data_IF_165630673283
#
_entry.id   IF_165630673283
#
_cell.length_a   1.000
_cell.length_b   1.000
_cell.length_c   1.000
_cell.angle_alpha   90.00
_cell.angle_beta   90.00
_cell.angle_gamma   90.00
#
_symmetry.space_group_name_H-M   'P 1'
#
loop_
_entity.id
_entity.type
_entity.pdbx_description
1 polymer ?
#
# COMPACT_ATOMS: atom_id res chain seq x y z
N UNK A 1 -4.10 9.76 29.21
CA UNK A 1 -2.93 8.84 29.02
C UNK A 1 -2.99 8.16 28.13
N UNK A 2 -4.09 7.27 27.45
CA UNK A 2 -4.64 6.65 26.27
C UNK A 2 -3.99 7.68 24.80
N UNK A 3 -4.41 8.63 24.71
CA UNK A 3 -4.43 9.73 24.03
C UNK A 3 -3.37 9.95 23.68
N UNK A 4 -2.28 10.07 24.31
CA UNK A 4 -0.87 10.69 24.68
C UNK A 4 -0.26 9.03 24.04
N UNK A 5 -0.12 7.77 24.15
CA UNK A 5 0.10 6.93 23.81
C UNK A 5 0.00 6.62 22.25
N UNK A 6 -1.01 6.46 21.97
CA UNK A 6 -1.54 6.53 20.36
C UNK A 6 -1.44 7.14 19.87
N UNK A 7 -0.90 8.85 19.85
CA UNK A 7 -0.43 9.59 19.36
C UNK A 7 0.57 9.62 19.12
N UNK A 8 1.73 8.71 20.37
CA UNK A 8 3.45 9.12 20.28
C UNK A 8 3.21 7.70 19.07
N UNK A 9 2.62 6.44 18.91
CA UNK A 9 2.75 5.12 18.25
C UNK A 9 2.41 5.97 17.27
N UNK A 10 1.14 6.31 16.72
CA UNK A 10 0.96 7.34 15.36
C UNK A 10 2.11 7.89 14.98
N UNK A 11 2.99 8.85 15.69
CA UNK A 11 4.10 9.43 15.43
C UNK A 11 5.54 9.28 14.89
N UNK A 12 5.56 8.31 15.72
CA UNK A 12 6.18 6.51 14.93
C UNK A 12 6.34 6.29 14.11
N UNK A 13 5.59 5.52 13.91
CA UNK A 13 4.70 5.24 12.73
C UNK A 13 4.86 6.04 11.47
N UNK A 14 4.56 7.17 11.38
CA UNK A 14 4.58 8.17 10.36
C UNK A 14 5.86 8.89 10.45
N UNK A 15 6.62 8.67 10.90
CA UNK A 15 8.46 8.94 10.87
C UNK A 15 9.01 7.43 10.40
N UNK A 16 8.48 6.39 10.30
CA UNK A 16 8.88 4.95 10.34
C UNK A 16 8.80 5.29 8.28
N UNK A 17 7.45 5.20 8.26
CA UNK A 17 7.08 5.37 6.80
C UNK A 17 7.30 6.21 5.90
N UNK A 18 7.71 7.31 6.42
CA UNK A 18 8.07 9.14 5.65
C UNK A 18 9.37 8.49 5.38
N UNK A 19 10.49 7.99 6.24
CA UNK A 19 11.53 7.95 6.12
C UNK A 19 12.17 6.57 5.19
N UNK A 20 11.54 5.80 5.46
CA UNK A 20 11.41 4.59 4.22
C UNK A 20 11.05 4.59 3.23
N UNK A 21 9.71 5.79 2.88
CA UNK A 21 9.35 6.17 1.64
C UNK A 21 10.30 6.92 0.97
N UNK A 22 11.59 8.07 1.60
CA UNK A 22 12.29 8.82 1.17
C UNK A 22 13.57 7.85 0.38
N UNK A 23 13.71 7.20 1.26
CA UNK A 23 14.81 6.11 1.23
C UNK A 23 14.61 5.15 0.16
N UNK A 24 13.01 4.48 -0.02
CA UNK A 24 12.67 4.02 -1.72
C UNK A 24 12.98 4.15 -2.75
N UNK A 25 12.55 6.25 -2.60
CA UNK A 25 13.16 6.62 -4.20
C UNK A 25 13.86 7.35 -4.39
N UNK A 26 14.97 8.15 -3.36
CA UNK A 26 16.28 7.55 -3.62
C UNK A 26 17.29 7.12 -3.37
N UNK A 27 17.21 5.83 -3.05
CA UNK A 27 18.33 4.90 -2.84
C UNK A 27 18.08 4.20 -4.82
N UNK A 28 19.45 4.21 -5.38
CA UNK A 28 19.83 3.92 -6.70
C UNK A 28 20.15 2.02 -6.71
N UNK A 29 20.15 1.67 -5.81
CA UNK A 29 19.52 -0.05 -6.05
C UNK A 29 19.08 -0.56 -5.68
N UNK A 30 18.71 -1.15 -6.59
CA UNK A 30 17.12 -1.61 -6.69
C UNK A 30 16.56 -2.39 -6.01
N UNK A 31 17.34 -3.39 -5.98
CA UNK A 31 16.77 -4.13 -4.33
C UNK A 31 17.28 -3.59 -2.95
N UNK A 32 18.04 -2.41 -2.72
CA UNK A 32 17.22 -1.65 -2.01
C UNK A 32 16.29 -1.07 -1.81
N UNK A 33 15.89 -0.08 -2.64
CA UNK A 33 14.60 0.34 -2.48
C UNK A 33 13.70 -0.40 -2.69
N UNK A 34 13.15 -1.82 -2.71
CA UNK A 34 12.55 -2.93 -2.76
C UNK A 34 12.80 -3.06 -1.29
N UNK A 35 13.03 -3.19 -0.41
CA UNK A 35 13.10 -3.63 1.08
C UNK A 35 12.78 -2.06 1.83
N UNK A 36 13.12 -1.07 1.15
CA UNK A 36 12.59 0.06 1.94
C UNK A 36 11.14 0.05 1.45
N UNK A 37 10.60 -0.28 0.35
CA UNK A 37 9.27 -0.07 0.01
C UNK A 37 8.62 -1.59 0.74
N UNK A 38 9.21 -2.18 1.22
CA UNK A 38 8.40 -3.45 1.99
C UNK A 38 8.73 -2.76 3.43
N UNK A 39 9.80 -1.85 4.24
CA UNK A 39 9.30 -1.65 5.29
C UNK A 39 8.18 0.03 5.48
N UNK A 40 7.96 0.43 4.22
CA UNK A 40 6.60 1.59 3.97
C UNK A 40 5.53 0.43 3.92
N UNK A 41 5.09 -0.82 4.01
CA UNK A 41 4.11 -1.75 3.36
C UNK A 41 3.91 -2.36 4.92
N UNK A 42 4.74 -2.32 5.62
CA UNK A 42 4.99 -2.90 7.20
C UNK A 42 4.47 -1.63 7.77
N UNK A 43 4.76 -0.42 7.75
CA UNK A 43 4.55 0.45 8.80
C UNK A 43 2.71 1.03 8.25
N UNK A 44 2.19 1.12 7.01
CA UNK A 44 1.19 0.81 6.83
C UNK A 44 0.03 0.27 7.59
N UNK A 45 1.05 -1.04 7.46
CA UNK A 45 -0.02 -2.52 8.41
C UNK A 45 -0.14 -1.76 9.65
N UNK A 46 0.75 -1.26 10.00
CA UNK A 46 0.79 -0.54 11.61
C UNK A 46 -0.19 0.36 11.43
N UNK A 47 -0.18 1.16 11.27
CA UNK A 47 -1.41 2.17 11.25
C UNK A 47 -2.83 1.59 11.32
N UNK A 48 -3.05 0.47 10.51
CA UNK A 48 -4.38 -0.01 10.26
C UNK A 48 -4.80 -0.67 11.11
N UNK A 49 -3.75 -1.42 12.13
CA UNK A 49 -3.77 -2.17 13.48
C UNK A 49 -4.31 -0.87 14.28
N UNK A 50 -3.67 0.57 14.06
CA UNK A 50 -3.59 1.03 15.28
C UNK A 50 -4.84 1.80 15.23
N UNK A 51 -5.93 2.16 14.00
CA UNK A 51 -6.79 2.43 13.31
C UNK A 51 -7.97 1.55 13.32
N UNK A 52 -7.65 0.25 14.35
CA UNK A 52 -8.42 -0.77 14.49
C UNK A 52 -9.42 -1.81 13.43
N UNK A 53 -8.62 -1.29 12.60
CA UNK A 53 -9.13 -2.30 10.49
C UNK A 53 -7.96 -3.36 10.89
N UNK A 54 -8.30 -4.06 11.77
CA UNK A 54 -7.60 -5.23 12.09
C UNK A 54 -7.25 -6.99 10.97
N UNK A 55 -8.13 -6.71 10.15
CA UNK A 55 -9.04 -7.34 8.50
C UNK A 55 -7.59 -6.49 8.09
N UNK A 56 -8.14 -4.94 7.59
CA UNK A 56 -6.97 -4.25 6.41
C UNK A 56 -5.53 -4.89 6.77
N UNK A 57 -5.21 -4.66 8.10
CA UNK A 57 -3.77 -4.80 8.44
C UNK A 57 -3.36 -5.89 8.19
N UNK A 58 -4.30 -7.01 8.42
CA UNK A 58 -3.65 -8.45 7.76
C UNK A 58 -3.28 -8.43 6.59
N UNK A 59 -4.70 -8.36 5.71
CA UNK A 59 -3.99 -8.32 4.47
C UNK A 59 -2.92 -8.01 3.58
N UNK A 60 -3.07 -6.28 4.45
CA UNK A 60 -1.81 -5.97 4.17
C UNK A 60 -0.46 -6.41 4.27
N UNK A 61 -0.64 -6.77 5.73
CA UNK A 61 1.02 -7.74 6.19
C UNK A 61 0.82 -8.79 5.13
N UNK A 62 -0.01 -9.67 4.80
CA UNK A 62 -0.36 -11.14 4.13
C UNK A 62 -0.04 -10.66 2.33
N UNK A 63 -0.93 -10.01 1.66
CA UNK A 63 -0.72 -9.68 0.42
C UNK A 63 0.19 -8.70 0.07
N UNK A 64 0.55 -7.38 0.25
CA UNK A 64 1.02 -6.38 -0.21
C UNK A 64 2.88 -6.82 0.45
N UNK A 65 2.81 -6.92 1.78
CA UNK A 65 4.37 -7.19 2.62
C UNK A 65 4.86 -8.64 1.80
N UNK A 66 4.00 -9.19 2.41
CA UNK A 66 4.16 -10.93 1.83
C UNK A 66 4.29 -11.18 0.45
N UNK A 67 2.96 -11.33 0.09
CA UNK A 67 2.92 -12.23 -1.50
C UNK A 67 3.77 -11.18 -2.54
N UNK A 68 3.02 -10.05 -2.56
CA UNK A 68 3.68 -9.43 -4.03
C UNK A 68 5.20 -8.76 -3.73
N UNK A 69 5.79 -8.35 -2.33
CA UNK A 69 7.09 -7.80 -2.33
C UNK A 69 7.65 -8.80 -2.55
N UNK A 70 7.63 -10.02 -2.02
CA UNK A 70 8.27 -11.06 -2.18
C UNK A 70 8.47 -11.80 -3.76
N UNK A 71 7.74 -11.46 -4.50
CA UNK A 71 7.49 -12.07 -5.70
C UNK A 71 8.27 -10.67 -6.34
N UNK A 72 8.11 -9.63 -6.45
CA UNK A 72 8.94 -8.84 -7.14
C UNK A 72 10.32 -8.67 -6.65
N UNK A 73 10.61 -8.92 -5.69
CA UNK A 73 12.16 -9.11 -5.23
C UNK A 73 12.88 -10.12 -5.45
N UNK A 74 11.99 -10.96 -5.77
CA UNK A 74 12.41 -12.86 -6.46
C UNK A 74 13.02 -12.35 -7.50
N UNK A 75 12.05 -11.72 -8.41
CA UNK A 75 12.31 -11.07 -9.77
C UNK A 75 13.31 -10.34 -10.22
N UNK A 76 13.45 -9.05 -9.41
CA UNK A 76 14.37 -8.70 -9.37
C UNK A 76 15.79 -9.43 -9.50
N UNK A 77 15.68 -10.26 -8.21
CA UNK A 77 16.88 -11.06 -7.89
C UNK A 77 17.22 -12.05 -9.43
N UNK A 78 16.11 -12.70 -9.74
CA UNK A 78 16.48 -13.40 -11.10
C UNK A 78 16.88 -12.67 -12.11
N UNK A 79 16.28 -11.13 -12.87
CA UNK A 79 16.56 -10.64 -14.16
C UNK A 79 17.52 -9.91 -13.74
N UNK A 80 18.13 -9.21 -13.19
CA UNK A 80 18.94 -7.98 -12.18
C UNK A 80 20.31 -8.72 -12.35
N UNK A 81 21.33 -8.28 -13.10
CA UNK A 81 22.73 -8.47 -12.88
C UNK A 81 23.16 -7.49 -11.55
N UNK A 82 24.01 -8.20 -10.71
CA UNK A 82 24.22 -7.74 -9.41
C UNK A 82 25.00 -6.73 -9.72
N UNK A 83 24.53 -5.21 -9.55
CA UNK A 83 24.75 -4.30 -10.01
C UNK A 83 24.10 -3.24 -10.92
N UNK A 84 23.04 -3.57 -11.36
CA UNK A 84 21.94 -2.55 -11.86
C UNK A 84 21.94 -1.44 -11.30
N UNK A 85 22.56 -0.12 -11.24
CA UNK A 85 21.64 0.91 -10.55
C UNK A 85 20.55 1.51 -11.66
N UNK A 86 19.87 1.88 -10.88
CA UNK A 86 18.99 3.10 -11.47
C UNK A 86 19.52 4.13 -12.54
N UNK A 87 18.82 4.44 -13.51
CA UNK A 87 19.40 5.86 -13.70
C UNK A 87 19.55 6.99 -13.09
N UNK A 88 20.32 7.74 -13.39
CA UNK A 88 20.69 9.00 -12.76
C UNK A 88 19.27 10.00 -13.48
N UNK A 89 18.48 10.39 -12.35
CA UNK A 89 17.22 11.29 -12.86
C UNK A 89 18.28 12.40 -12.66
N UNK A 90 18.29 12.78 -14.12
CA UNK A 90 18.60 14.69 -14.63
C UNK A 90 17.61 15.52 -13.75
N UNK A 91 18.58 16.53 -13.12
CA UNK A 91 18.47 17.25 -12.38
C UNK A 91 17.09 18.11 -12.64
N UNK A 92 16.29 18.23 -14.13
CA UNK A 92 15.31 18.77 -14.66
C UNK A 92 14.03 17.55 -13.58
N UNK A 93 13.90 16.50 -14.14
CA UNK A 93 13.24 15.63 -13.25
C UNK A 93 13.18 15.44 -12.12
N UNK A 94 13.95 15.51 -11.53
CA UNK A 94 14.08 15.67 -9.96
C UNK A 94 13.31 17.22 -9.57
N UNK A 95 13.34 18.09 -10.21
CA UNK A 95 13.06 19.37 -10.10
C UNK A 95 11.56 19.65 -10.24
N UNK A 96 10.82 18.46 -11.51
CA UNK A 96 9.58 18.54 -12.04
C UNK A 96 8.73 17.66 -10.79
N UNK A 97 9.30 16.78 -10.64
CA UNK A 97 8.60 15.38 -9.14
C UNK A 97 8.73 16.15 -8.29
N UNK A 98 9.81 16.76 -7.39
CA UNK A 98 9.65 17.65 -6.11
C UNK A 98 8.80 19.07 -6.12
N UNK A 99 8.38 19.65 -7.50
CA UNK A 99 7.26 20.35 -7.11
C UNK A 99 6.13 19.77 -7.52
N UNK A 100 6.26 18.82 -8.39
CA UNK A 100 4.33 17.96 -8.33
C UNK A 100 4.19 17.43 -6.77
N UNK A 101 4.99 16.91 -6.10
CA UNK A 101 4.90 15.99 -4.86
C UNK A 101 4.40 17.57 -3.75
N UNK A 102 5.40 18.87 -3.68
CA UNK A 102 5.05 19.68 -3.03
C UNK A 102 3.80 20.08 -3.07
N UNK A 103 3.24 20.33 -4.58
CA UNK A 103 1.73 20.45 -4.79
C UNK A 103 0.68 19.73 -4.42
N UNK A 104 0.90 18.53 -4.26
CA UNK A 104 0.32 17.59 -3.90
C UNK A 104 0.15 17.69 -2.22
N UNK A 105 0.79 17.72 -1.34
CA UNK A 105 0.84 17.72 -0.23
C UNK A 105 0.57 19.09 0.11
N UNK A 106 0.73 20.19 -0.26
CA UNK A 106 -0.07 21.70 -0.14
C UNK A 106 -1.55 21.05 -0.81
N UNK A 107 -2.19 20.79 -1.95
CA UNK A 107 -3.33 20.43 -1.49
C UNK A 107 -4.15 19.69 -0.63
N UNK A 108 -3.57 18.52 0.00
CA UNK A 108 -3.89 17.98 0.88
C UNK A 108 -3.58 18.40 1.85
N UNK A 109 -2.57 19.36 2.07
CA UNK A 109 -2.73 19.94 3.57
C UNK A 109 -3.48 21.06 3.70
N UNK A 110 -4.31 21.76 2.67
CA UNK A 110 -5.21 22.31 2.45
C UNK A 110 -6.67 22.28 2.56
N UNK A 111 -6.85 20.91 2.26
CA UNK A 111 -7.94 19.80 2.06
C UNK A 111 -8.31 19.99 3.57
N UNK A 112 -7.45 18.90 4.53
CA UNK A 112 -7.17 18.46 5.69
C UNK A 112 -7.56 20.20 6.36
N UNK A 113 -6.88 21.16 6.75
CA UNK A 113 -7.22 21.92 7.34
C UNK A 113 -8.82 23.19 7.15
N UNK A 114 -8.88 22.79 5.84
CA UNK A 114 -10.13 23.63 5.97
C UNK A 114 -11.24 23.21 5.58
N UNK A 115 -11.36 21.54 6.01
CA UNK A 115 -12.88 20.03 6.42
C UNK A 115 -12.81 20.54 7.61
N UNK A 116 -14.09 21.16 7.69
CA UNK A 116 -14.77 20.29 8.98
C UNK A 116 -15.35 19.19 9.18
N UNK A 117 -14.52 18.34 9.85
CA UNK A 117 -14.70 16.97 9.84
C UNK A 117 -15.78 16.77 10.89
N UNK A 118 -17.14 16.75 10.87
CA UNK A 118 -17.76 16.24 11.16
C UNK A 118 -17.65 14.74 12.12
N UNK A 119 -18.05 14.57 13.91
CA UNK A 119 -17.65 13.98 14.39
C UNK A 119 -19.17 12.39 13.83
N UNK A 120 -18.12 11.26 13.14
CA UNK A 120 -18.99 10.26 12.74
C UNK A 120 -19.88 9.85 13.82
N UNK A 121 -21.54 10.21 13.81
CA UNK A 121 -22.27 9.40 14.67
C UNK A 121 -21.72 7.59 14.37
N UNK A 122 -21.28 6.97 13.37
CA UNK A 122 -21.01 5.57 13.16
C UNK A 122 -20.15 5.28 14.54
N UNK A 123 -20.64 3.86 15.59
CA UNK A 123 -19.47 3.49 16.15
C UNK A 123 -18.70 2.52 15.18
N UNK A 124 -17.45 2.83 14.86
CA UNK A 124 -16.64 2.58 14.27
C UNK A 124 -16.27 1.14 15.47
N UNK A 125 -17.53 0.19 14.90
CA UNK A 125 -17.22 -1.24 15.61
C UNK A 125 -15.64 -1.82 14.35
N UNK A 126 -15.12 -2.91 15.01
CA UNK A 126 -14.32 -3.69 13.94
C UNK A 126 -15.46 -4.22 13.17
N UNK A 127 -14.93 -4.11 12.07
CA UNK A 127 -15.72 -4.68 10.99
C UNK A 127 -15.41 -6.44 10.55
N UNK A 128 -16.27 -7.05 11.55
CA UNK A 128 -15.52 -8.67 11.30
C UNK A 128 -15.48 -9.31 10.18
N UNK A 129 -14.55 -9.89 9.41
CA UNK A 129 -14.23 -10.53 8.48
C UNK A 129 -15.40 -11.24 7.69
N UNK A 130 -16.20 -11.80 8.46
CA UNK A 130 -17.95 -12.36 7.97
C UNK A 130 -18.80 -11.39 7.61
N UNK A 131 -19.10 -10.09 8.32
CA UNK A 131 -19.55 -9.01 7.51
C UNK A 131 -19.18 -8.52 6.07
N UNK A 132 -17.43 -8.49 6.05
CA UNK A 132 -17.03 -8.05 4.60
C UNK A 132 -17.58 -9.26 3.57
N UNK A 133 -17.78 -10.65 4.17
CA UNK A 133 -17.25 -11.90 3.42
C UNK A 133 -18.77 -11.70 2.65
N UNK A 134 -20.02 -11.34 3.63
CA UNK A 134 -21.94 -11.50 3.50
C UNK A 134 -21.58 -9.95 2.66
N UNK A 135 -21.13 -8.94 2.70
CA UNK A 135 -21.55 -7.88 1.35
C UNK A 135 -20.62 -8.48 0.35
N UNK A 136 -19.65 -9.21 0.01
CA UNK A 136 -19.14 -8.99 -0.99
C UNK A 136 -20.23 -10.47 -1.69
N UNK A 137 -20.28 -11.31 -0.79
CA UNK A 137 -21.01 -11.92 -2.01
C UNK A 137 -23.20 -12.20 -1.88
N UNK A 138 -23.64 -10.91 -1.24
CA UNK A 138 -24.98 -10.37 -1.19
C UNK A 138 -25.07 -10.12 -2.96
N UNK A 139 -26.56 -10.84 -3.31
CA UNK A 139 -26.87 -10.42 -4.54
C UNK A 139 -27.68 -9.19 -3.90
N UNK A 140 -28.11 -8.38 -2.86
CA UNK A 140 -28.82 -7.23 -2.58
C UNK A 140 -28.46 -5.81 -3.24
N UNK A 141 -29.53 -4.81 -3.05
CA UNK A 141 -29.33 -3.65 -3.42
C UNK A 141 -28.01 -2.64 -3.06
N UNK A 142 -27.25 -3.29 -2.12
CA UNK A 142 -25.75 -2.99 -1.85
C UNK A 142 -24.88 -4.32 -1.55
N UNK A 143 -25.28 -5.56 -2.50
CA UNK A 143 -24.29 -6.19 -2.82
C UNK A 143 -23.50 -6.14 -3.53
N UNK A 144 -21.82 -6.56 -3.30
CA UNK A 144 -20.85 -6.37 -4.70
C UNK A 144 -20.58 -7.70 -4.82
N UNK A 145 -21.66 -8.91 -4.97
CA UNK A 145 -21.06 -10.02 -6.27
C UNK A 145 -20.74 -9.65 -7.39
N UNK A 146 -21.64 -8.43 -8.07
CA UNK A 146 -20.46 -7.82 -9.61
C UNK A 146 -19.05 -7.85 -9.61
N UNK A 147 -18.85 -7.41 -8.80
CA UNK A 147 -17.44 -6.48 -8.43
C UNK A 147 -16.59 -8.10 -8.20
N UNK A 148 -17.07 -8.90 -7.27
CA UNK A 148 -16.50 -10.07 -6.69
C UNK A 148 -16.07 -10.84 -8.23
N UNK A 149 -17.29 -11.22 -9.24
CA UNK A 149 -17.34 -12.06 -9.72
C UNK A 149 -15.89 -11.90 -11.46
N UNK A 150 -16.41 -10.03 -11.24
CA UNK A 150 -15.41 -9.64 -12.27
C UNK A 150 -13.64 -10.11 -11.90
N UNK A 151 -13.87 -9.70 -10.83
CA UNK A 151 -12.02 -10.12 -9.49
C UNK A 151 -11.30 -11.05 -9.74
N UNK A 152 -12.65 -12.27 -9.65
CA UNK A 152 -12.21 -13.70 -9.82
C UNK A 152 -12.18 -14.22 -10.98
N UNK A 153 -13.10 -13.34 -11.90
CA UNK A 153 -12.12 -13.82 -13.41
C UNK A 153 -10.80 -13.01 -13.82
N UNK A 154 -10.65 -11.93 -13.34
CA UNK A 154 -9.25 -11.35 -13.73
C UNK A 154 -8.40 -12.19 -13.49
N UNK A 155 -8.72 -13.05 -11.88
CA UNK A 155 -7.55 -13.87 -11.32
C UNK A 155 -7.17 -14.99 -11.97
N UNK A 156 -8.29 -15.44 -12.58
CA UNK A 156 -8.12 -16.47 -13.60
C UNK A 156 -7.14 -16.37 -14.63
N UNK A 157 -7.66 -15.42 -15.23
CA UNK A 157 -7.16 -14.52 -16.54
C UNK A 157 -5.35 -14.37 -16.03
N UNK A 158 -4.96 -13.73 -15.04
CA UNK A 158 -3.88 -13.32 -14.58
C UNK A 158 -2.93 -14.71 -14.83
N UNK A 159 -3.76 -16.04 -13.80
CA UNK A 159 -3.18 -17.15 -13.51
C UNK A 159 -2.87 -17.62 -15.08
N UNK A 160 -3.92 -17.43 -15.59
CA UNK A 160 -3.55 -18.62 -17.18
C UNK A 160 -2.00 -17.65 -18.28
N UNK A 161 -2.53 -16.38 -18.10
CA UNK A 161 -1.71 -15.73 -18.69
C UNK A 161 -0.47 -15.71 -18.22
N UNK A 162 -0.14 -15.54 -17.16
CA UNK A 162 0.82 -16.00 -16.39
C UNK A 162 1.59 -17.21 -16.92
N UNK A 163 1.21 -18.42 -16.64
CA UNK A 163 1.39 -19.36 -17.36
C UNK A 163 1.98 -19.76 -18.59
N UNK A 164 1.23 -19.01 -19.20
CA UNK A 164 1.23 -19.40 -20.96
C UNK A 164 2.33 -18.32 -21.10
N UNK A 165 2.94 -17.23 -20.67
CA UNK A 165 4.21 -16.18 -20.92
C UNK A 165 5.26 -17.21 -20.51
N UNK A 166 5.06 -18.02 -19.22
CA UNK A 166 6.39 -18.71 -18.50
C UNK A 166 6.70 -20.09 -19.48
N UNK A 167 5.47 -20.73 -20.05
CA UNK A 167 5.85 -21.80 -20.63
C UNK A 167 6.73 -21.93 -21.82
N UNK A 168 8.19 -22.27 -21.64
CA UNK A 168 9.35 -22.44 -23.05
C UNK A 168 8.34 -23.07 -23.52
N UNK A 169 8.47 -22.69 -25.01
CA UNK A 169 8.14 -23.12 -26.13
C UNK A 169 9.74 -24.38 -26.59
#
# INVERSE_FOLDING_TARGET
>A
MEITLELIVFTVLALFIGVSAILAVTTRRILRAATYLLFVLFGTAGIYFQLNYSFLGAVQLLIYAGGITVLYVFSILLTSSQGDKAEDLKGYKLFVGLRAALASLGICLWITLRHDFLPSHFEHGELHVRTIGHALMSSGKYGYILPFEVISLLLLACIVGGILIARKR
#
